data_IF_944356812753
#
_entry.id   IF_944356812753
#
_cell.length_a   1.000
_cell.length_b   1.000
_cell.length_c   1.000
_cell.angle_alpha   90.00
_cell.angle_beta   90.00
_cell.angle_gamma   90.00
#
_symmetry.space_group_name_H-M   'P 1'
#
loop_
_entity.id
_entity.type
_entity.pdbx_description
1 polymer ?
#
# COMPACT_ATOMS: atom_id res chain seq x y z
N UNK A 1 11.63 0.84 16.32
CA UNK A 1 11.38 1.83 14.53
C UNK A 1 11.30 1.00 13.70
N UNK A 2 9.94 1.33 13.13
CA UNK A 2 9.52 0.57 11.79
C UNK A 2 10.38 0.64 10.44
N UNK A 3 10.38 -0.99 10.12
CA UNK A 3 11.07 -1.09 8.99
C UNK A 3 10.63 -1.82 7.98
N UNK A 4 10.49 -1.31 6.51
CA UNK A 4 9.93 -1.93 5.29
C UNK A 4 10.67 -2.94 5.27
N UNK A 5 9.90 -3.99 4.40
CA UNK A 5 10.36 -5.04 3.46
C UNK A 5 9.34 -5.79 2.95
N UNK A 6 9.76 -6.56 1.91
CA UNK A 6 8.42 -6.93 1.02
C UNK A 6 8.02 -8.47 1.45
N UNK A 7 6.32 -8.55 1.17
CA UNK A 7 6.05 -9.42 1.64
C UNK A 7 5.01 -9.89 0.77
N UNK A 8 4.26 -11.61 0.92
CA UNK A 8 3.25 -12.14 0.33
C UNK A 8 2.22 -11.54 0.61
N UNK A 9 1.29 -10.89 -0.34
CA UNK A 9 0.27 -10.22 0.26
C UNK A 9 -0.52 -11.11 0.39
N UNK A 10 -1.20 -11.81 -0.41
CA UNK A 10 -2.15 -13.43 0.30
C UNK A 10 -1.76 -13.98 1.30
N UNK A 11 -0.76 -14.21 2.01
CA UNK A 11 -0.22 -14.77 3.13
C UNK A 11 -0.25 -13.98 4.17
N UNK A 12 -0.11 -12.80 3.98
CA UNK A 12 -0.36 -11.87 5.34
C UNK A 12 -1.75 -11.40 5.37
N UNK A 13 -2.75 -11.50 4.59
CA UNK A 13 -4.15 -10.90 4.37
C UNK A 13 -4.75 -11.25 5.93
N UNK A 14 -4.76 -12.47 6.75
CA UNK A 14 -5.13 -12.96 8.33
C UNK A 14 -4.78 -12.19 9.20
N UNK A 15 -2.84 -12.01 9.05
CA UNK A 15 -2.18 -11.46 10.29
C UNK A 15 -2.55 -9.32 9.95
N UNK A 16 -2.83 -9.64 8.98
CA UNK A 16 -2.85 -7.78 8.53
C UNK A 16 -4.68 -7.37 8.69
N UNK A 17 -5.31 -8.77 8.91
CA UNK A 17 -6.87 -7.95 9.62
C UNK A 17 -7.31 -6.96 10.35
N UNK A 18 -6.39 -7.22 11.29
CA UNK A 18 -6.94 -5.62 12.32
C UNK A 18 -6.62 -4.33 11.73
N UNK A 19 -5.30 -4.38 10.91
CA UNK A 19 -5.23 -3.18 10.40
C UNK A 19 -5.83 -3.40 8.92
N UNK A 20 -6.01 -3.87 8.39
CA UNK A 20 -6.96 -3.63 7.28
C UNK A 20 -8.58 -3.15 7.59
N UNK A 21 -8.95 -3.58 8.80
CA UNK A 21 -9.75 -2.98 9.64
C UNK A 21 -9.96 -1.93 9.63
N UNK A 22 -8.65 -0.91 10.84
CA UNK A 22 -8.41 0.18 10.88
C UNK A 22 -8.14 1.10 9.53
N UNK A 23 -7.65 0.33 8.32
CA UNK A 23 -7.57 1.24 7.72
C UNK A 23 -9.00 1.46 7.01
N UNK A 24 -9.74 0.18 5.96
CA UNK A 24 -11.51 0.70 6.00
C UNK A 24 -12.41 1.47 6.45
N UNK A 25 -12.60 1.57 8.27
CA UNK A 25 -13.00 2.23 8.93
C UNK A 25 -12.31 3.77 8.67
N UNK A 26 -11.50 4.00 8.58
CA UNK A 26 -10.58 5.59 8.36
C UNK A 26 -10.86 6.08 6.80
N UNK A 27 -11.02 5.30 5.72
CA UNK A 27 -11.01 5.47 4.63
C UNK A 27 -12.05 5.08 3.68
N UNK A 28 -12.94 4.12 3.70
CA UNK A 28 -14.05 3.69 3.19
C UNK A 28 -15.23 4.75 3.03
N UNK A 29 -15.33 5.38 1.73
CA UNK A 29 -16.53 6.80 1.22
C UNK A 29 -18.12 6.12 1.17
N UNK A 30 -18.13 4.91 0.98
CA UNK A 30 -19.46 4.21 0.21
C UNK A 30 -19.08 2.71 0.88
N UNK A 31 -19.39 2.37 2.53
CA UNK A 31 -19.77 1.39 2.96
C UNK A 31 -20.50 0.26 2.94
N UNK A 32 -21.45 0.84 2.06
CA UNK A 32 -22.55 -0.10 2.06
C UNK A 32 -22.37 -0.92 0.75
N UNK A 33 -21.69 -1.04 -0.14
CA UNK A 33 -21.12 -1.13 -1.44
C UNK A 33 -20.09 -1.74 -1.75
N UNK A 34 -18.88 -1.44 -0.84
CA UNK A 34 -17.54 -1.25 -0.44
C UNK A 34 -17.26 -1.97 0.48
N UNK A 35 -17.53 -3.50 0.97
CA UNK A 35 -17.35 -4.06 2.10
C UNK A 35 -15.88 -4.61 1.95
N UNK A 36 -15.63 -5.11 3.12
CA UNK A 36 -13.78 -5.57 3.29
C UNK A 36 -13.81 -6.85 3.16
N UNK A 37 -13.88 -7.24 2.09
CA UNK A 37 -13.42 -8.99 1.66
C UNK A 37 -12.83 -8.88 0.43
N UNK A 38 -11.11 -9.26 1.43
CA UNK A 38 -10.02 -9.49 0.13
C UNK A 38 -10.40 -10.45 -0.46
N UNK A 39 -10.51 -10.59 -1.98
CA UNK A 39 -10.28 -11.18 -2.72
C UNK A 39 -8.71 -12.47 -2.86
N UNK A 40 -8.86 -13.14 -1.83
CA UNK A 40 -7.07 -14.14 -1.20
C UNK A 40 -6.77 -14.95 -2.98
N UNK A 41 -7.41 -15.61 -3.72
CA UNK A 41 -7.42 -16.15 -4.59
C UNK A 41 -6.90 -15.20 -6.13
N UNK A 42 -7.45 -14.08 -6.19
CA UNK A 42 -7.27 -13.21 -7.24
C UNK A 42 -5.58 -12.26 -6.52
N UNK A 43 -5.06 -12.13 -5.25
CA UNK A 43 -4.01 -11.65 -4.88
C UNK A 43 -3.04 -12.67 -5.08
N UNK A 44 -3.22 -14.22 -5.02
CA UNK A 44 -2.38 -15.14 -5.26
C UNK A 44 -1.86 -15.50 -6.61
N UNK A 45 -2.87 -15.22 -7.44
CA UNK A 45 -3.35 -14.89 -8.77
C UNK A 45 -1.60 -13.92 -9.48
N UNK A 46 -2.54 -12.53 -8.76
CA UNK A 46 -1.90 -11.67 -9.71
C UNK A 46 -0.16 -11.39 -8.71
N UNK A 47 0.41 -12.11 -7.60
CA UNK A 47 1.45 -12.28 -7.41
C UNK A 47 2.26 -13.15 -8.04
N UNK A 48 1.26 -14.66 -8.23
CA UNK A 48 2.40 -15.34 -9.22
C UNK A 48 2.87 -14.96 -10.69
N UNK A 49 2.25 -14.24 -11.00
CA UNK A 49 2.27 -13.43 -12.45
C UNK A 49 2.97 -12.32 -12.29
N UNK A 50 3.54 -11.84 -10.97
CA UNK A 50 4.17 -10.74 -10.82
C UNK A 50 3.87 -9.49 -11.47
N UNK A 51 2.45 -9.34 -11.11
CA UNK A 51 1.81 -8.21 -11.60
C UNK A 51 1.58 -7.50 -10.34
N UNK A 52 1.25 -7.89 -8.98
CA UNK A 52 1.51 -7.47 -7.56
C UNK A 52 2.52 -7.82 -7.15
N UNK A 53 2.99 -6.65 -5.87
CA UNK A 53 3.34 -6.86 -5.42
C UNK A 53 3.11 -6.15 -3.50
N UNK A 54 3.69 -6.35 -2.22
CA UNK A 54 3.33 -6.31 -1.23
C UNK A 54 5.15 -5.34 -0.45
N UNK A 55 4.29 -3.87 0.57
CA UNK A 55 5.51 -3.71 1.37
C UNK A 55 4.85 -3.64 2.95
N UNK A 56 5.58 -4.48 3.80
CA UNK A 56 4.90 -4.30 5.24
C UNK A 56 5.53 -3.40 5.46
N UNK A 57 5.42 -2.56 6.75
CA UNK A 57 6.00 -2.06 7.33
C UNK A 57 5.52 -2.87 8.98
N UNK A 58 7.22 -3.30 9.47
CA UNK A 58 7.13 -3.65 10.80
C UNK A 58 7.74 -2.97 12.03
N UNK A 59 7.06 -2.96 12.82
CA UNK A 59 7.65 -2.72 14.55
C UNK A 59 8.19 -3.41 15.47
N UNK A 60 9.38 -3.71 15.49
CA UNK A 60 10.25 -4.65 16.51
C UNK A 60 9.97 -4.10 18.23
N UNK A 61 9.16 -5.24 18.91
CA UNK A 61 9.05 -4.96 20.57
C UNK A 61 9.78 -5.60 21.38
N UNK A 62 10.43 -5.77 22.45
CA UNK A 62 10.24 -6.79 22.99
C UNK A 62 8.82 -7.02 23.41
N UNK A 63 8.61 -8.55 23.78
CA UNK A 63 7.36 -8.84 24.68
C UNK A 63 7.35 -9.16 26.33
N UNK A 64 6.57 -9.59 26.67
CA UNK A 64 6.53 -9.29 27.99
C UNK A 64 7.49 -10.67 29.00
N UNK A 65 7.98 -11.87 27.71
CA UNK A 65 8.83 -12.80 28.29
C UNK A 65 10.50 -12.36 27.67
N UNK A 66 10.59 -11.43 27.46
CA UNK A 66 11.96 -10.48 26.51
C UNK A 66 12.15 -11.06 25.56
N UNK A 67 11.26 -11.91 24.64
CA UNK A 67 11.60 -11.85 23.13
C UNK A 67 10.85 -11.16 22.00
N UNK A 68 12.15 -10.28 20.86
CA UNK A 68 11.92 -10.23 19.65
C UNK A 68 10.46 -10.49 19.25
N UNK A 69 9.41 -9.65 19.36
CA UNK A 69 8.64 -9.34 18.51
C UNK A 69 8.74 -8.95 17.38
N UNK A 70 7.14 -8.34 16.22
CA UNK A 70 6.79 -7.76 15.47
C UNK A 70 5.86 -7.53 14.74
N UNK A 71 5.54 -6.56 14.79
CA UNK A 71 3.82 -6.14 14.46
C UNK A 71 4.01 -5.37 13.36
N UNK A 72 3.09 -5.78 12.62
CA UNK A 72 2.92 -5.07 11.10
C UNK A 72 1.49 -3.59 11.10
N UNK A 73 3.10 -2.84 11.12
CA UNK A 73 1.92 -1.31 11.35
C UNK A 73 1.31 -0.36 10.47
N UNK A 74 2.25 -0.88 9.21
CA UNK A 74 1.69 -0.43 7.84
C UNK A 74 1.76 -1.21 6.85
N UNK A 75 1.36 -0.81 5.23
CA UNK A 75 1.64 -1.56 4.45
C UNK A 75 1.35 -1.02 2.85
N UNK A 76 2.11 -1.22 1.76
CA UNK A 76 1.23 -0.69 0.99
C UNK A 76 1.41 -2.19 -0.04
N UNK A 77 -0.14 -1.61 -0.92
CA UNK A 77 -0.05 -2.84 -2.09
C UNK A 77 -0.16 -2.33 -3.24
N UNK A 78 0.68 -2.86 -4.46
CA UNK A 78 0.76 -2.35 -5.50
C UNK A 78 0.34 -3.40 -6.70
N UNK A 79 -0.22 -2.58 -7.70
CA UNK A 79 -0.71 -3.57 -9.06
C UNK A 79 0.39 -2.96 -10.00
N UNK A 80 1.65 -3.87 -10.63
CA UNK A 80 2.06 -3.72 -12.20
C UNK A 80 1.58 -4.23 -12.91
N UNK A 81 1.52 -3.11 -14.70
CA UNK A 81 0.67 -3.40 -15.54
C UNK A 81 1.83 -2.75 -16.61
N UNK A 82 1.58 -3.12 -17.94
CA UNK A 82 1.88 -2.10 -19.11
C UNK A 82 0.87 -1.13 -19.35
N UNK A 83 0.68 -0.05 -19.80
CA UNK A 83 -0.39 0.99 -20.12
C UNK A 83 -0.53 0.26 -21.49
N UNK A 84 -2.02 0.26 -21.68
CA UNK A 84 -2.64 -0.34 -23.19
C UNK A 84 -2.25 0.54 -23.56
N UNK A 85 -1.84 2.09 -24.14
CA UNK A 85 -1.73 3.17 -25.27
C UNK A 85 -0.40 3.16 -25.42
N UNK A 86 0.48 2.85 -24.49
CA UNK A 86 1.75 2.67 -24.14
C UNK A 86 2.66 1.57 -23.80
N UNK A 87 2.78 0.33 -25.11
CA UNK A 87 3.15 -0.94 -24.53
C UNK A 87 4.07 -0.97 -23.82
N UNK A 88 5.33 0.12 -24.31
CA UNK A 88 6.36 -0.11 -23.60
C UNK A 88 6.90 0.89 -22.20
N UNK A 89 5.67 1.13 -21.60
CA UNK A 89 5.62 1.71 -20.26
C UNK A 89 4.93 0.55 -19.29
N UNK A 90 6.15 0.09 -18.42
CA UNK A 90 5.52 -0.18 -17.48
C UNK A 90 5.48 0.26 -16.19
N UNK A 91 4.60 0.68 -15.51
CA UNK A 91 3.31 1.23 -14.78
C UNK A 91 3.45 0.59 -13.36
N UNK A 92 3.20 1.01 -12.40
CA UNK A 92 2.71 0.96 -10.87
C UNK A 92 1.48 1.43 -10.40
N UNK A 93 0.96 1.53 -10.13
CA UNK A 93 -0.51 1.70 -9.55
C UNK A 93 -0.44 1.14 -8.20
N UNK A 94 -0.54 2.40 -7.19
CA UNK A 94 -0.52 2.19 -5.33
C UNK A 94 -1.94 1.74 -5.47
N UNK A 95 -2.58 0.39 -4.89
CA UNK A 95 -4.15 0.54 -4.89
C UNK A 95 -4.21 0.53 -2.95
N UNK A 96 -3.04 0.01 -2.58
CA UNK A 96 -3.41 0.61 -1.12
C UNK A 96 -2.40 1.02 -0.55
N UNK A 97 -2.37 2.03 0.44
CA UNK A 97 -1.11 2.77 1.40
C UNK A 97 -1.55 2.87 2.54
N UNK A 98 -1.53 2.04 3.72
CA UNK A 98 -1.74 2.65 5.17
C UNK A 98 -0.60 2.40 6.22
N UNK A 99 -0.92 2.99 7.06
CA UNK A 99 0.39 3.29 8.50
C UNK A 99 -0.56 3.73 9.49
N UNK A 100 -0.56 2.75 10.49
CA UNK A 100 -1.75 2.44 11.78
C UNK A 100 -0.87 4.02 12.07
N UNK A 101 -2.00 4.66 12.90
CA UNK A 101 -2.21 5.99 13.11
C UNK A 101 -0.87 6.52 14.71
N UNK A 102 -0.91 5.46 15.58
CA UNK A 102 0.07 5.88 16.52
C UNK A 102 1.73 5.85 15.72
N UNK A 103 1.74 5.31 14.60
CA UNK A 103 2.77 5.21 13.54
C UNK A 103 3.29 6.18 12.86
N UNK A 104 2.50 7.00 12.54
CA UNK A 104 2.50 8.08 11.56
C UNK A 104 3.15 8.91 11.94
N UNK A 105 3.88 9.03 13.10
CA UNK A 105 5.26 10.42 13.58
C UNK A 105 6.62 10.04 12.77
N UNK A 106 7.10 10.58 12.60
CA UNK A 106 8.68 10.90 11.75
C UNK A 106 8.56 10.25 10.26
N UNK A 107 9.04 9.67 10.11
CA UNK A 107 9.79 9.01 8.77
C UNK A 107 8.67 7.78 8.63
N UNK A 108 8.25 7.34 9.11
CA UNK A 108 7.62 5.70 8.56
C UNK A 108 7.01 5.76 7.29
N UNK A 109 5.89 6.67 6.94
CA UNK A 109 5.26 7.22 5.54
C UNK A 109 6.29 7.24 4.47
N UNK A 110 7.31 7.89 4.86
CA UNK A 110 8.36 7.99 3.77
C UNK A 110 8.94 7.10 3.85
N UNK A 111 9.49 6.28 4.56
CA UNK A 111 10.33 5.04 4.27
C UNK A 111 9.13 3.77 3.75
N UNK A 112 8.22 3.70 4.23
CA UNK A 112 6.82 2.83 3.29
C UNK A 112 7.13 3.11 1.58
N UNK A 113 6.92 4.74 1.66
CA UNK A 113 6.97 5.16 0.29
C UNK A 113 8.22 4.84 -0.99
N UNK A 114 9.27 5.05 -0.33
CA UNK A 114 10.09 5.14 -0.98
C UNK A 114 10.85 3.24 -0.74
N UNK A 115 10.51 2.41 -0.04
CA UNK A 115 10.53 1.12 0.01
C UNK A 115 9.90 0.63 -1.31
N UNK A 116 8.36 1.29 -1.63
CA UNK A 116 7.68 0.87 -2.43
C UNK A 116 7.90 1.37 -3.95
N UNK A 117 8.44 2.47 -4.33
CA UNK A 117 9.18 2.91 -5.42
C UNK A 117 10.46 2.02 -5.57
N UNK A 118 11.69 2.03 -4.75
CA UNK A 118 12.62 1.45 -5.07
C UNK A 118 12.04 -0.66 -5.53
N UNK A 119 11.02 -1.21 -4.74
CA UNK A 119 10.92 -2.40 -5.72
C UNK A 119 10.24 -2.36 -6.91
N UNK A 120 9.27 -1.35 -6.89
CA UNK A 120 8.82 -0.84 -8.38
C UNK A 120 10.04 -0.82 -8.91
N UNK A 121 10.73 0.62 -8.82
CA UNK A 121 11.93 0.19 -10.20
C UNK A 121 13.16 -0.93 -10.13
N UNK A 122 13.13 -2.05 -9.05
CA UNK A 122 13.65 -2.89 -9.24
C UNK A 122 12.95 -3.59 -10.33
N UNK A 123 11.82 -3.74 -10.55
CA UNK A 123 10.89 -4.59 -11.25
C UNK A 123 10.83 -3.68 -13.11
N UNK A 124 11.58 -2.78 -13.32
CA UNK A 124 11.02 -2.28 -14.23
C UNK A 124 10.28 -1.29 -14.81
N UNK A 125 9.72 -1.02 -13.58
CA UNK A 125 8.59 0.13 -13.37
C UNK A 125 9.45 1.47 -14.32
N UNK A 126 8.48 2.01 -15.17
CA UNK A 126 9.02 4.05 -15.07
C UNK A 126 8.09 4.49 -14.74
N UNK A 127 6.82 4.66 -14.15
CA UNK A 127 5.86 5.17 -13.80
C UNK A 127 5.04 4.64 -12.87
N UNK A 128 5.20 5.23 -11.48
CA UNK A 128 4.30 4.82 -10.29
C UNK A 128 2.89 5.89 -10.32
N UNK A 129 1.99 5.37 -9.68
CA UNK A 129 0.84 6.12 -9.19
C UNK A 129 0.38 6.02 -8.06
N UNK A 130 -0.11 7.42 -7.53
CA UNK A 130 0.15 7.12 -6.28
C UNK A 130 -1.55 7.47 -6.02
N UNK A 131 -2.44 6.60 -5.59
CA UNK A 131 -3.88 6.73 -5.20
C UNK A 131 -3.93 7.22 -3.81
N UNK A 132 -4.23 8.80 -3.54
CA UNK A 132 -4.59 9.59 -2.42
C UNK A 132 -6.01 10.10 -2.52
N UNK A 133 -6.40 9.69 -1.39
CA UNK A 133 -7.99 10.89 -1.59
C UNK A 133 -7.88 12.29 -1.05
N UNK A 134 -8.77 12.96 -1.70
CA UNK A 134 -8.63 14.33 -1.24
C UNK A 134 -8.10 14.94 -0.10
N UNK A 135 -7.58 15.64 0.73
CA UNK A 135 -7.53 16.13 2.06
C UNK A 135 -7.15 14.79 3.37
N UNK A 136 -6.38 13.86 2.70
CA UNK A 136 -5.64 13.20 3.39
C UNK A 136 -4.42 13.53 3.65
N UNK A 137 -3.73 12.84 4.62
CA UNK A 137 -2.14 12.80 5.08
C UNK A 137 -1.23 12.73 4.01
N UNK A 138 -1.74 11.32 2.77
CA UNK A 138 -0.78 11.34 1.61
C UNK A 138 -0.85 12.17 0.46
N UNK A 139 -2.09 12.96 0.37
CA UNK A 139 -2.95 13.78 -0.63
C UNK A 139 -1.81 15.28 -0.06
N UNK A 140 -1.94 15.81 0.39
CA UNK A 140 -0.85 16.68 1.24
C UNK A 140 0.79 16.56 1.15
N UNK A 141 1.23 15.42 1.48
CA UNK A 141 2.48 15.11 1.53
C UNK A 141 2.87 14.79 -0.34
N UNK A 142 2.56 14.39 -0.99
CA UNK A 142 3.29 14.02 -2.10
C UNK A 142 3.52 14.86 -2.68
N UNK A 143 2.71 16.21 -3.14
CA UNK A 143 3.24 17.06 -4.06
C UNK A 143 4.60 17.93 -2.80
N UNK A 144 4.47 18.08 -2.00
CA UNK A 144 6.13 18.58 -0.66
C UNK A 144 7.16 17.81 -1.72
N UNK A 145 6.84 16.11 -1.52
CA UNK A 145 8.03 15.52 -2.16
C UNK A 145 7.97 15.57 -4.02
N UNK A 146 7.45 16.78 -4.51
CA UNK A 146 7.88 16.75 -5.95
C UNK A 146 6.75 16.14 -6.90
N UNK A 147 6.12 15.50 -6.44
CA UNK A 147 4.94 14.64 -7.38
C UNK A 147 3.89 15.38 -7.84
N UNK A 148 3.40 15.43 -9.47
CA UNK A 148 3.11 15.73 -10.18
C UNK A 148 1.29 15.26 -9.82
N UNK A 149 0.74 15.76 -10.10
CA UNK A 149 -0.61 15.23 -10.56
C UNK A 149 -1.51 14.32 -11.80
N UNK A 150 -1.40 13.25 -12.38
CA UNK A 150 -1.60 12.79 -13.39
C UNK A 150 -3.05 12.97 -13.42
N UNK A 151 -4.27 12.40 -12.70
CA UNK A 151 -5.17 12.64 -13.40
C UNK A 151 -6.50 12.70 -11.99
N UNK A 152 -7.27 13.25 -12.34
CA UNK A 152 -8.07 13.30 -10.96
C UNK A 152 -9.43 11.88 -11.44
N UNK A 153 -9.88 11.49 -10.62
CA UNK A 153 -10.63 10.20 -10.35
C UNK A 153 -11.72 11.05 -9.44
N UNK A 154 -12.90 10.51 -10.56
CA UNK A 154 -14.23 10.62 -10.33
C UNK A 154 -15.22 9.27 -10.02
N UNK A 155 -16.22 9.17 -9.38
CA UNK A 155 -16.47 8.10 -8.68
C UNK A 155 -18.34 7.81 -8.41
N UNK A 156 -19.19 7.08 -9.33
CA UNK A 156 -20.65 7.25 -9.35
C UNK A 156 -21.09 5.74 -9.04
N UNK A 157 -22.01 6.01 -8.06
CA UNK A 157 -22.59 4.96 -7.85
C UNK A 157 -23.46 3.97 -8.78
N UNK A 158 -23.48 2.93 -9.57
CA UNK A 158 -24.78 2.89 -10.77
C UNK A 158 -25.83 1.32 -9.85
#
# INVERSE_FOLDING_TARGET
>A
MAIPREIVASEWIDRAWPLLEEHYAELATVPDIMLLKPDVERYQTLEAAGNLFAIGMFDTHVDADGNGAETLVGYSVNIVCTNLHYGDLLMCQNDLLFVRRSHRRGMTGMRLITATERAAKERGVKMMLWHAKPGTTLDRMLPRLGYGIQDIIYSQVL
#
